data_IF_849497722033
#
_entry.id   IF_849497722033
#
_cell.length_a   1.000
_cell.length_b   1.000
_cell.length_c   1.000
_cell.angle_alpha   90.00
_cell.angle_beta   90.00
_cell.angle_gamma   90.00
#
_symmetry.space_group_name_H-M   'P 1'
#
loop_
_entity.id
_entity.type
_entity.pdbx_description
1 polymer ?
#
# COMPACT_ATOMS: atom_id res chain seq x y z
N UNK A 1 21.44 -48.91 -8.50
CA UNK A 1 20.20 -47.92 -9.22
C UNK A 1 19.52 -47.85 -7.25
N UNK A 2 19.70 -48.77 -6.75
CA UNK A 2 18.59 -48.62 -4.85
C UNK A 2 19.02 -47.70 -4.52
N UNK A 3 20.33 -48.07 -3.85
CA UNK A 3 21.01 -46.93 -2.90
C UNK A 3 20.88 -45.68 -3.50
N UNK A 4 21.00 -44.94 -4.55
CA UNK A 4 20.83 -43.82 -5.20
C UNK A 4 18.96 -43.44 -4.98
N UNK A 5 18.21 -44.33 -5.11
CA UNK A 5 16.96 -44.08 -4.68
C UNK A 5 16.70 -43.70 -3.36
N UNK A 6 17.04 -44.46 -2.51
CA UNK A 6 16.97 -44.50 -0.93
C UNK A 6 17.39 -43.24 -0.03
N UNK A 7 18.64 -42.92 -1.12
CA UNK A 7 19.36 -41.32 -0.72
C UNK A 7 18.56 -40.30 -1.00
N UNK A 8 18.17 -40.30 -1.76
CA UNK A 8 17.23 -39.60 -2.58
C UNK A 8 15.85 -39.22 -1.93
N UNK A 9 15.22 -40.42 -1.59
CA UNK A 9 13.64 -40.27 -0.35
C UNK A 9 14.22 -40.09 0.98
N UNK A 10 15.40 -40.35 1.30
CA UNK A 10 15.33 -39.66 2.60
C UNK A 10 15.82 -38.13 2.75
N UNK A 11 16.46 -37.66 1.83
CA UNK A 11 16.82 -36.20 1.67
C UNK A 11 15.43 -35.41 1.83
N UNK A 12 14.34 -36.41 0.69
CA UNK A 12 13.05 -35.42 0.39
C UNK A 12 12.19 -35.52 1.87
N UNK A 13 12.26 -36.89 2.72
CA UNK A 13 11.42 -36.55 3.62
C UNK A 13 12.09 -36.09 4.69
N UNK A 14 12.94 -35.49 4.69
CA UNK A 14 13.66 -34.81 5.76
C UNK A 14 13.48 -33.20 5.77
N UNK A 15 13.39 -32.88 4.04
CA UNK A 15 12.60 -31.52 3.77
C UNK A 15 11.03 -31.55 3.99
N UNK A 16 10.32 -32.69 3.75
CA UNK A 16 8.76 -32.88 3.84
C UNK A 16 8.59 -32.99 5.47
N UNK A 17 9.76 -33.15 5.77
CA UNK A 17 9.34 -33.09 7.90
C UNK A 17 9.96 -32.09 8.36
N UNK A 18 10.51 -30.96 7.59
CA UNK A 18 11.40 -29.42 8.25
C UNK A 18 10.08 -28.79 8.12
N UNK A 19 9.04 -28.83 6.79
CA UNK A 19 8.24 -27.88 6.63
C UNK A 19 7.20 -27.90 7.07
N UNK A 20 6.51 -29.42 7.19
CA UNK A 20 5.63 -29.90 8.30
C UNK A 20 5.63 -29.42 9.52
N UNK A 21 6.84 -29.38 10.41
CA UNK A 21 7.30 -28.58 11.50
C UNK A 21 6.91 -27.11 11.46
N UNK A 22 7.49 -26.18 10.32
CA UNK A 22 7.36 -25.06 9.84
C UNK A 22 6.13 -24.56 9.91
N UNK A 23 5.26 -25.55 9.11
CA UNK A 23 3.51 -25.09 9.03
C UNK A 23 2.68 -25.45 10.33
N UNK A 24 3.12 -25.82 11.04
CA UNK A 24 2.59 -25.81 12.30
C UNK A 24 2.94 -25.08 13.51
N UNK A 25 3.83 -24.82 13.57
CA UNK A 25 4.76 -23.68 14.37
C UNK A 25 4.89 -21.69 13.90
N UNK A 26 3.78 -22.30 12.58
CA UNK A 26 3.33 -20.62 11.69
C UNK A 26 2.30 -20.22 13.21
N UNK A 27 2.82 -19.20 13.77
CA UNK A 27 1.79 -18.52 14.22
C UNK A 27 0.98 -17.35 13.09
N UNK A 28 0.09 -17.35 13.17
CA UNK A 28 -0.81 -16.10 12.42
C UNK A 28 -1.27 -15.12 13.70
N UNK A 29 -0.26 -13.89 13.73
CA UNK A 29 -0.94 -13.29 14.50
C UNK A 29 -2.65 -12.97 14.38
N UNK A 30 -3.63 -12.96 15.28
CA UNK A 30 -4.45 -12.70 14.91
C UNK A 30 -4.61 -10.84 14.80
N UNK A 31 -4.44 -10.74 13.70
CA UNK A 31 -4.70 -8.99 12.85
C UNK A 31 -6.20 -9.26 13.46
N UNK A 32 -6.24 -8.07 14.28
CA UNK A 32 -7.31 -7.34 15.19
C UNK A 32 -8.27 -6.58 14.11
N UNK A 33 -9.48 -6.56 14.23
CA UNK A 33 -10.23 -6.22 13.64
C UNK A 33 -10.22 -4.53 12.92
N UNK A 34 -9.33 -4.07 12.86
CA UNK A 34 -9.12 -2.91 12.42
C UNK A 34 -9.60 -2.31 10.68
N UNK A 35 -10.83 -2.00 11.32
CA UNK A 35 -12.06 -1.19 9.89
C UNK A 35 -11.03 -0.21 10.09
N UNK A 36 -11.22 0.81 8.71
CA UNK A 36 -10.91 1.99 8.02
C UNK A 36 -11.66 2.55 7.68
N UNK A 37 -11.68 4.20 7.45
CA UNK A 37 -12.61 4.97 7.08
C UNK A 37 -13.41 4.25 6.02
N UNK A 38 -12.98 3.68 4.86
CA UNK A 38 -12.95 3.44 3.91
C UNK A 38 -14.09 1.91 3.63
N UNK A 39 -13.17 1.10 4.40
CA UNK A 39 -14.54 -0.05 4.64
C UNK A 39 -16.09 0.56 5.89
N UNK A 40 -15.83 1.31 6.42
CA UNK A 40 -16.76 2.12 6.89
C UNK A 40 -17.75 2.50 6.46
N UNK A 41 -17.22 3.41 5.09
CA UNK A 41 -17.70 4.21 4.17
C UNK A 41 -18.89 3.26 3.61
N UNK A 42 -18.37 2.01 2.87
CA UNK A 42 -19.14 1.19 2.02
C UNK A 42 -19.34 -0.47 3.02
N UNK A 43 -19.31 -0.32 4.80
CA UNK A 43 -19.92 -1.33 5.69
C UNK A 43 -19.77 -2.28 4.86
N UNK A 44 -18.05 -2.58 4.53
CA UNK A 44 -17.36 -3.74 3.94
C UNK A 44 -16.81 -4.39 5.57
N UNK A 45 -17.01 -5.43 6.09
CA UNK A 45 -16.35 -6.07 7.39
C UNK A 45 -14.97 -6.93 6.89
N UNK A 46 -14.17 -6.85 8.22
CA UNK A 46 -13.21 -7.55 8.20
C UNK A 46 -13.40 -8.67 7.40
N UNK A 47 -14.48 -9.58 7.71
CA UNK A 47 -14.84 -10.98 7.43
C UNK A 47 -14.90 -10.99 5.78
N UNK A 48 -15.91 -9.85 5.11
CA UNK A 48 -16.10 -10.13 3.87
C UNK A 48 -14.99 -9.61 3.36
N UNK A 49 -13.77 -8.56 3.83
CA UNK A 49 -12.90 -8.11 3.02
C UNK A 49 -11.74 -9.60 2.96
N UNK A 50 -11.36 -10.66 3.95
CA UNK A 50 -10.80 -11.57 3.71
C UNK A 50 -11.61 -13.08 2.85
N UNK A 51 -12.88 -12.46 2.48
CA UNK A 51 -13.41 -13.58 1.22
C UNK A 51 -12.63 -13.37 0.22
N UNK A 52 -12.12 -11.98 0.04
CA UNK A 52 -11.62 -11.48 -1.42
C UNK A 52 -10.52 -10.62 -1.10
N UNK A 53 -9.28 -10.85 -0.03
CA UNK A 53 -8.63 -9.84 0.52
C UNK A 53 -7.77 -9.33 -1.20
N UNK A 54 -7.60 -9.74 -2.19
CA UNK A 54 -6.52 -9.34 -3.12
C UNK A 54 -7.71 -8.52 -3.94
N UNK A 55 -9.15 -8.64 -4.12
CA UNK A 55 -9.72 -7.60 -4.96
C UNK A 55 -10.15 -6.36 -4.04
N UNK A 56 -10.61 -6.87 -2.56
CA UNK A 56 -10.63 -5.56 -1.50
C UNK A 56 -9.62 -3.90 -1.97
N UNK A 57 -8.52 -5.15 -1.59
CA UNK A 57 -7.33 -4.37 -1.16
C UNK A 57 -6.89 -3.05 -2.96
N UNK A 58 -7.62 -4.04 -3.98
CA UNK A 58 -7.46 -3.25 -5.01
C UNK A 58 -8.16 -2.31 -5.26
N UNK A 59 -9.89 -2.30 -4.88
CA UNK A 59 -10.82 -1.64 -4.96
C UNK A 59 -10.66 -0.47 -4.43
N UNK A 60 -10.26 -0.71 -2.90
CA UNK A 60 -10.07 -0.01 -1.97
C UNK A 60 -8.43 1.15 -1.81
N UNK A 61 -7.66 0.54 -2.65
CA UNK A 61 -6.58 1.61 -3.29
C UNK A 61 -6.85 2.32 -4.06
N UNK A 62 -7.80 1.76 -5.15
CA UNK A 62 -8.37 2.94 -6.43
C UNK A 62 -9.08 3.89 -5.99
N UNK A 63 -9.94 3.87 -4.60
CA UNK A 63 -11.15 4.53 -4.05
C UNK A 63 -10.04 5.78 -3.10
N UNK A 64 -9.11 5.23 -2.33
CA UNK A 64 -8.16 6.29 -2.00
C UNK A 64 -7.57 7.17 -3.12
N UNK A 65 -6.74 6.66 -3.99
CA UNK A 65 -6.24 7.29 -5.25
C UNK A 65 -7.16 8.31 -5.49
N UNK A 66 -7.77 8.03 -6.02
CA UNK A 66 -9.84 8.64 -6.59
C UNK A 66 -9.34 10.09 -5.34
N UNK A 67 -10.05 9.76 -3.98
CA UNK A 67 -10.52 10.58 -3.56
C UNK A 67 -9.35 11.70 -3.50
N UNK A 68 -8.25 11.15 -2.50
CA UNK A 68 -7.29 11.88 -2.09
C UNK A 68 -6.49 12.78 -3.35
N UNK A 69 -6.62 12.53 -4.67
CA UNK A 69 -6.21 13.19 -5.65
C UNK A 69 -7.49 14.29 -5.92
N UNK A 70 -8.41 14.00 -5.73
CA UNK A 70 -9.67 14.71 -5.85
C UNK A 70 -9.41 15.98 -4.87
N UNK A 71 -9.23 15.87 -3.36
CA UNK A 71 -9.24 16.23 -2.52
C UNK A 71 -8.06 17.69 -2.85
N UNK A 72 -7.13 17.27 -3.30
CA UNK A 72 -5.75 17.81 -3.45
C UNK A 72 -6.05 19.00 -4.70
N UNK A 73 -7.02 18.26 -5.98
CA UNK A 73 -7.30 20.15 -6.76
C UNK A 73 -7.27 21.13 -6.71
N UNK A 74 -8.01 21.50 -5.74
CA UNK A 74 -7.81 22.58 -4.97
C UNK A 74 -6.88 23.32 -4.67
N UNK A 75 -5.67 22.81 -4.36
CA UNK A 75 -4.65 23.28 -4.05
C UNK A 75 -3.84 23.70 -4.84
N UNK A 76 -3.17 25.27 -5.36
CA UNK A 76 -2.69 25.83 -5.85
C UNK A 76 -1.27 24.99 -6.87
N UNK A 77 -0.95 24.52 -5.99
CA UNK A 77 0.83 23.78 -6.23
C UNK A 77 0.00 22.25 -6.69
N UNK A 78 -1.25 21.82 -7.14
CA UNK A 78 -1.70 20.54 -7.58
C UNK A 78 -1.12 20.07 -8.95
N UNK A 79 -0.27 19.51 -9.03
CA UNK A 79 -0.57 19.05 -10.47
C UNK A 79 -0.67 17.60 -11.32
N UNK A 80 -1.56 17.38 -11.91
CA UNK A 80 -1.69 15.71 -12.17
C UNK A 80 -0.24 15.07 -12.63
N UNK A 81 -0.10 13.60 -12.80
CA UNK A 81 0.70 12.81 -12.95
C UNK A 81 1.04 13.44 -14.74
N UNK A 82 0.31 13.22 -15.47
CA UNK A 82 0.71 13.80 -16.55
C UNK A 82 1.58 14.89 -16.78
N UNK A 83 1.36 15.75 -15.97
CA UNK A 83 2.18 17.16 -16.09
C UNK A 83 3.41 16.96 -16.27
N UNK A 84 4.11 15.51 -16.10
CA UNK A 84 5.77 15.36 -16.29
C UNK A 84 5.73 13.90 -17.08
N UNK A 85 6.55 14.19 -17.79
CA UNK A 85 6.82 12.62 -18.89
C UNK A 85 7.64 11.54 -18.42
N UNK A 86 7.23 10.88 -17.79
CA UNK A 86 8.11 9.49 -17.59
C UNK A 86 7.98 8.53 -18.48
N UNK A 87 7.47 8.54 -19.70
CA UNK A 87 7.52 7.76 -20.86
C UNK A 87 6.22 6.58 -20.20
N UNK A 88 6.77 5.38 -20.39
CA UNK A 88 5.93 4.21 -20.19
C UNK A 88 5.46 4.09 -18.93
N UNK A 89 6.33 4.59 -17.97
CA UNK A 89 6.35 3.95 -16.36
C UNK A 89 5.39 5.09 -16.07
N UNK A 90 4.43 4.78 -14.51
CA UNK A 90 4.06 5.66 -13.64
C UNK A 90 4.35 5.80 -12.43
N UNK A 91 5.18 6.50 -12.06
CA UNK A 91 5.81 6.76 -10.53
C UNK A 91 4.73 6.88 -9.34
N UNK A 92 3.66 7.69 -9.75
CA UNK A 92 2.81 8.76 -9.13
C UNK A 92 1.55 9.22 -9.36
N UNK A 93 0.69 9.42 -8.71
CA UNK A 93 -0.55 9.37 -9.27
C UNK A 93 -1.16 10.70 -9.23
N UNK A 94 -0.51 11.62 -8.53
CA UNK A 94 -0.21 13.08 -8.67
C UNK A 94 0.68 14.30 -7.48
N UNK A 95 1.22 15.34 -7.68
CA UNK A 95 1.83 16.31 -7.80
C UNK A 95 1.61 17.33 -6.28
N UNK A 96 2.22 17.75 -5.66
CA UNK A 96 1.83 18.79 -4.69
C UNK A 96 2.99 19.23 -4.83
N UNK A 97 3.24 21.04 -5.24
CA UNK A 97 4.70 21.48 -5.22
C UNK A 97 5.75 20.51 -6.04
N UNK A 98 6.86 20.29 -5.09
CA UNK A 98 7.56 19.42 -5.06
C UNK A 98 7.33 17.82 -4.43
N UNK A 99 6.41 17.21 -4.18
CA UNK A 99 6.23 16.41 -3.43
C UNK A 99 5.54 15.40 -4.63
N UNK A 100 5.83 14.44 -5.11
CA UNK A 100 5.43 13.90 -6.14
C UNK A 100 4.65 12.31 -5.00
N UNK A 101 3.43 12.24 -5.32
CA UNK A 101 2.47 11.10 -4.13
C UNK A 101 2.30 9.94 -5.25
N UNK A 102 2.75 9.07 -4.57
CA UNK A 102 1.82 7.30 -5.22
C UNK A 102 0.87 7.60 -3.72
N UNK A 103 -0.43 7.26 -3.85
CA UNK A 103 -1.53 6.99 -3.06
C UNK A 103 -1.38 5.46 -2.82
N UNK A 104 -1.55 4.97 -1.69
CA UNK A 104 -1.82 3.27 -1.33
C UNK A 104 -2.80 3.10 -0.53
N UNK A 105 -3.54 2.02 -0.63
CA UNK A 105 -3.91 1.47 1.14
C UNK A 105 -3.37 0.91 1.68
N UNK A 106 -2.58 -0.10 1.15
CA UNK A 106 -1.34 -0.36 1.83
C UNK A 106 -0.49 -1.13 0.72
N UNK A 107 0.73 -0.73 1.42
CA UNK A 107 2.05 -1.90 1.37
C UNK A 107 2.12 -2.95 1.24
N UNK A 108 1.41 -4.78 1.10
CA UNK A 108 1.35 -5.96 0.82
C UNK A 108 2.26 -6.55 0.29
N UNK A 109 3.00 -6.06 -0.34
CA UNK A 109 3.53 -7.04 -1.33
C UNK A 109 5.14 -7.00 -1.61
N UNK A 110 5.65 -8.31 -0.95
CA UNK A 110 7.49 -8.21 -0.63
C UNK A 110 7.67 -8.69 -2.14
N UNK A 111 6.95 -8.80 -3.08
CA UNK A 111 7.56 -9.31 -4.35
C UNK A 111 8.93 -8.38 -5.18
N UNK A 112 9.62 -9.47 -5.38
CA UNK A 112 10.85 -8.56 -6.06
C UNK A 112 10.94 -7.90 -6.42
N UNK A 113 10.09 -7.83 -7.30
CA UNK A 113 9.93 -6.55 -8.89
C UNK A 113 9.15 -5.47 -7.78
N UNK A 114 8.73 -5.28 -7.40
CA UNK A 114 7.61 -4.44 -6.44
C UNK A 114 8.58 -3.56 -5.91
N UNK A 115 9.86 -4.54 -5.27
CA UNK A 115 10.66 -3.43 -4.11
C UNK A 115 11.73 -2.87 -5.33
N UNK A 116 12.39 -3.63 -6.15
CA UNK A 116 12.61 -2.90 -7.15
C UNK A 116 12.86 -1.57 -7.63
N UNK A 117 11.51 -1.76 -8.39
CA UNK A 117 10.35 -0.42 -8.60
C UNK A 117 10.02 0.38 -7.57
N UNK A 118 10.11 0.34 -6.33
CA UNK A 118 9.99 1.50 -5.76
C UNK A 118 11.41 2.23 -5.32
N UNK A 119 12.87 1.04 -5.34
CA UNK A 119 14.00 2.15 -5.05
C UNK A 119 13.93 2.39 -6.67
N UNK A 120 14.18 1.89 -7.87
CA UNK A 120 14.37 2.67 -8.91
C UNK A 120 13.28 4.13 -9.16
N UNK A 121 12.05 4.02 -9.05
CA UNK A 121 11.29 5.40 -9.07
C UNK A 121 11.58 6.22 -8.11
N UNK A 122 11.95 6.02 -6.77
CA UNK A 122 12.23 6.97 -5.67
C UNK A 122 13.20 7.84 -5.69
N UNK A 123 14.65 7.07 -6.66
CA UNK A 123 15.57 7.13 -7.06
C UNK A 123 15.72 8.37 -8.51
N UNK A 124 14.84 7.74 -9.20
CA UNK A 124 14.36 8.82 -10.22
C UNK A 124 13.54 9.88 -10.13
N UNK A 125 12.61 9.78 -9.17
CA UNK A 125 12.01 11.51 -8.52
C UNK A 125 13.19 12.33 -7.98
N UNK A 126 13.67 11.61 -7.21
CA UNK A 126 14.46 12.43 -5.98
C UNK A 126 15.74 13.08 -7.13
N UNK A 127 16.10 12.41 -8.50
CA UNK A 127 17.30 13.41 -9.31
C UNK A 127 16.33 14.61 -10.32
N UNK A 128 14.84 14.32 -10.63
CA UNK A 128 14.39 15.09 -11.16
C UNK A 128 13.80 16.18 -10.09
N UNK A 129 14.40 16.15 -8.74
CA UNK A 129 14.27 17.15 -8.11
C UNK A 129 12.90 17.11 -7.13
N UNK A 130 12.20 16.02 -7.18
CA UNK A 130 11.01 15.73 -6.64
C UNK A 130 10.97 14.86 -4.67
N UNK A 131 10.51 15.40 -4.20
CA UNK A 131 10.30 14.25 -3.10
C UNK A 131 9.59 13.34 -2.94
N UNK A 132 9.82 11.84 -3.26
CA UNK A 132 8.75 10.99 -3.51
C UNK A 132 7.95 10.27 -2.17
N UNK A 133 6.78 10.52 -2.22
CA UNK A 133 5.82 10.41 -0.92
C UNK A 133 4.86 8.87 -1.05
N UNK A 134 4.59 7.98 -0.48
CA UNK A 134 4.40 7.17 -0.31
C UNK A 134 2.71 7.66 0.91
N UNK A 135 1.28 7.99 0.41
CA UNK A 135 0.54 8.26 1.10
C UNK A 135 -0.58 7.33 1.49
N UNK A 136 -0.38 7.13 2.74
CA UNK A 136 -0.77 5.25 2.38
C UNK A 136 -2.20 5.19 3.87
N UNK A 137 -3.12 4.72 3.16
CA UNK A 137 -4.48 4.87 4.31
C UNK A 137 -4.36 3.96 5.83
N UNK A 138 -3.55 2.67 5.50
CA UNK A 138 -2.84 1.75 6.92
C UNK A 138 -1.79 1.70 7.00
N UNK A 139 -1.40 1.41 8.23
CA UNK A 139 -0.12 0.76 8.71
C UNK A 139 0.46 -0.28 8.71
N UNK A 140 -0.65 -1.45 8.60
CA UNK A 140 -0.40 -2.79 8.39
C UNK A 140 0.21 -3.16 7.24
N UNK A 141 1.20 -2.71 6.76
CA UNK A 141 2.16 -2.81 5.36
C UNK A 141 3.35 -3.79 6.24
N UNK A 142 3.58 -4.28 5.11
CA UNK A 142 4.79 -5.13 5.33
C UNK A 142 6.47 -4.71 5.58
N UNK A 143 7.08 -5.11 6.20
CA UNK A 143 8.27 -3.94 6.51
C UNK A 143 9.12 -3.93 5.92
N UNK A 144 9.21 -5.14 5.44
CA UNK A 144 10.51 -5.77 4.35
C UNK A 144 10.40 -4.33 3.08
N UNK A 145 8.75 -4.19 2.70
CA UNK A 145 8.69 -3.31 1.59
C UNK A 145 8.46 -2.19 2.31
N UNK A 146 8.45 -1.65 3.40
CA UNK A 146 8.37 -0.27 4.06
C UNK A 146 10.05 0.23 3.44
N UNK A 147 10.74 -0.82 4.15
CA UNK A 147 12.29 -0.42 4.45
C UNK A 147 13.09 -0.36 3.09
N UNK A 148 12.57 -1.26 2.38
CA UNK A 148 12.91 -0.67 0.38
C UNK A 148 12.45 0.56 -0.44
N UNK A 149 11.33 0.89 0.79
CA UNK A 149 11.01 2.38 0.27
C UNK A 149 11.54 3.25 0.65
N UNK A 150 11.69 3.23 1.89
CA UNK A 150 12.79 4.24 2.32
C UNK A 150 14.14 4.31 1.85
N UNK A 151 14.73 3.18 1.87
CA UNK A 151 15.88 2.77 1.25
C UNK A 151 16.32 3.64 -0.62
N UNK A 152 14.78 3.63 -1.18
CA UNK A 152 14.75 3.72 -2.70
C UNK A 152 14.69 5.37 -2.25
N UNK A 153 14.24 6.44 -1.16
CA UNK A 153 14.42 7.81 -1.31
C UNK A 153 12.98 8.16 -0.98
N UNK A 154 11.99 7.59 -0.75
CA UNK A 154 10.31 7.83 -0.54
C UNK A 154 10.14 8.26 1.36
N UNK A 155 9.28 8.94 1.45
CA UNK A 155 8.99 9.18 2.58
C UNK A 155 7.68 8.82 2.71
N UNK A 156 7.46 7.97 3.82
CA UNK A 156 6.38 7.01 4.53
C UNK A 156 5.13 8.12 5.33
N UNK A 157 4.33 8.30 4.62
CA UNK A 157 3.01 8.91 5.53
C UNK A 157 1.61 7.90 6.05
N UNK A 158 1.51 7.46 6.97
CA UNK A 158 0.21 6.51 6.62
C UNK A 158 -0.34 6.83 7.85
N UNK A 159 -1.55 6.03 7.73
CA UNK A 159 -2.48 6.10 8.62
C UNK A 159 -3.17 7.51 9.44
N UNK A 160 -3.04 8.04 10.76
CA UNK A 160 -3.59 9.55 11.37
C UNK A 160 -2.57 10.33 10.05
N UNK A 161 -1.14 10.03 10.44
CA UNK A 161 -0.07 11.00 9.61
C UNK A 161 -0.80 11.40 8.13
N UNK A 162 -1.45 10.36 7.44
CA UNK A 162 -1.75 10.80 6.03
C UNK A 162 -3.50 11.40 6.15
N UNK A 163 -4.07 11.34 7.13
CA UNK A 163 -4.61 12.26 7.53
C UNK A 163 -4.69 13.81 7.91
N UNK A 164 -3.80 13.95 8.79
CA UNK A 164 -3.08 15.32 8.96
C UNK A 164 -2.60 15.89 7.49
N UNK A 165 -1.76 15.13 6.69
CA UNK A 165 -1.16 15.54 5.63
C UNK A 165 -2.17 16.60 4.58
N UNK A 166 -3.54 15.41 4.42
CA UNK A 166 -4.60 15.56 3.94
C UNK A 166 -5.30 17.13 4.15
N UNK A 167 -5.40 17.27 6.13
CA UNK A 167 -5.93 18.51 6.13
C UNK A 167 -4.57 19.46 6.01
N UNK A 168 -3.48 19.92 6.21
CA UNK A 168 -2.82 20.37 6.08
C UNK A 168 -2.20 20.86 4.39
N UNK A 169 -2.38 20.03 3.34
CA UNK A 169 -2.55 20.54 1.72
C UNK A 169 -3.84 20.41 1.41
N UNK A 170 -5.26 20.07 1.81
CA UNK A 170 -5.97 19.44 1.03
C UNK A 170 -7.44 20.55 2.02
N UNK A 171 -6.85 21.19 3.09
CA UNK A 171 -7.59 21.85 3.98
C UNK A 171 -8.70 21.09 4.16
N UNK A 172 -9.19 19.83 4.12
CA UNK A 172 -10.11 18.67 4.46
C UNK A 172 -10.28 17.59 5.48
N UNK A 173 -10.63 17.56 6.42
CA UNK A 173 -10.70 16.63 7.06
C UNK A 173 -11.57 15.65 6.51
N UNK A 174 -10.33 14.54 5.51
CA UNK A 174 -11.07 12.84 5.14
C UNK A 174 -11.97 12.27 5.50
N UNK A 175 -11.73 12.21 6.99
CA UNK A 175 -12.71 11.38 8.01
C UNK A 175 -13.89 11.82 8.23
N UNK A 176 -13.97 13.41 9.00
CA UNK A 176 -15.43 14.12 9.12
C UNK A 176 -16.00 13.83 7.47
N UNK A 177 -15.32 14.41 6.38
CA UNK A 177 -15.99 14.93 5.26
C UNK A 177 -16.71 13.23 5.13
N UNK A 178 -15.77 12.07 5.01
CA UNK A 178 -16.52 10.92 4.17
C UNK A 178 -17.92 10.55 5.23
N UNK A 179 -18.00 10.72 6.40
CA UNK A 179 -18.79 10.02 7.34
C UNK A 179 -20.13 11.01 6.94
N UNK A 180 -19.93 12.53 6.71
CA UNK A 180 -20.67 13.32 6.53
C UNK A 180 -21.11 13.24 4.84
N UNK A 181 -20.48 12.37 4.18
CA UNK A 181 -21.28 12.04 2.90
C UNK A 181 -22.00 10.69 3.02
N UNK A 182 -21.79 9.89 4.02
CA UNK A 182 -22.38 8.70 4.27
C UNK A 182 -23.55 9.22 4.86
N UNK A 183 -23.95 9.97 5.97
CA UNK A 183 -25.26 10.24 6.63
C UNK A 183 -25.95 11.15 5.75
N UNK A 184 -25.41 11.97 4.36
CA UNK A 184 -26.12 12.74 3.51
C UNK A 184 -26.38 11.99 2.56
N UNK A 185 -26.56 11.30 2.40
CA UNK A 185 -26.27 10.05 0.78
C UNK A 185 -26.94 9.10 1.03
N UNK A 186 -27.21 8.12 2.17
CA UNK A 186 -27.60 7.19 2.62
C UNK A 186 -26.83 5.89 1.75
N UNK A 187 -25.12 6.33 1.84
CA UNK A 187 -24.70 4.79 1.61
C UNK A 187 -24.03 3.73 2.21
#
# INVERSE_FOLDING_TARGET
MNIVIEQIERNVIDILSQYKSNFKSKKFDTIVSDSDILMDFFNITYETKMQNMQYWNRELGRVWELITKELFTSNNLFKPPESVDFGTDHPVDYFIGNLAIDAKYRIGSGDSGTLKKFKLYGKMLKEMGYNPVFLILRNDNLPAAITAAINGGWEIISDKDAFDFIINYGGIDIVQYLACLKAKYDF
#
